data_IF_531623863771
#
_entry.id   IF_531623863771
#
_cell.length_a   1.000
_cell.length_b   1.000
_cell.length_c   1.000
_cell.angle_alpha   90.00
_cell.angle_beta   90.00
_cell.angle_gamma   90.00
#
_symmetry.space_group_name_H-M   'P 1'
#
loop_
_entity.id
_entity.type
_entity.pdbx_description
1 polymer ?
#
# COMPACT_ATOMS: atom_id res chain seq x y z
N UNK A 1 -9.53 3.33 -6.92
CA UNK A 1 -8.06 3.19 -5.81
C UNK A 1 -8.22 3.33 -4.48
N UNK A 2 -8.49 4.27 -4.04
CA UNK A 2 -8.66 4.86 -2.92
C UNK A 2 -10.38 4.66 -2.38
N UNK A 3 -11.25 4.63 -3.39
CA UNK A 3 -12.69 4.05 -2.75
C UNK A 3 -12.45 2.48 -2.23
N UNK A 4 -11.91 1.93 -3.16
CA UNK A 4 -11.64 0.08 -2.62
C UNK A 4 -11.07 -0.10 -1.86
N UNK A 5 -9.33 0.42 -0.90
CA UNK A 5 -8.87 0.37 0.21
C UNK A 5 -9.79 1.12 0.98
N UNK A 6 -10.47 2.26 1.27
CA UNK A 6 -11.05 2.90 2.32
C UNK A 6 -12.47 1.97 2.39
N UNK A 7 -13.18 1.32 1.77
CA UNK A 7 -14.03 0.21 1.45
C UNK A 7 -13.22 -1.20 2.61
N UNK A 8 -12.32 -1.38 2.00
CA UNK A 8 -11.60 -2.69 2.25
C UNK A 8 -11.24 -2.57 4.20
N UNK A 9 -11.03 -1.12 4.45
CA UNK A 9 -10.31 -0.55 5.52
C UNK A 9 -11.18 -0.36 6.65
N UNK A 10 -12.45 0.26 6.24
CA UNK A 10 -13.49 -0.06 6.67
C UNK A 10 -14.36 -1.24 7.63
N UNK A 11 -14.45 -1.95 6.35
CA UNK A 11 -14.85 -3.44 6.57
C UNK A 11 -13.52 -4.69 7.42
N UNK A 12 -12.80 -4.35 7.63
CA UNK A 12 -11.75 -5.06 7.84
C UNK A 12 -11.29 -4.71 9.46
N UNK A 13 -11.18 -3.49 9.77
CA UNK A 13 -11.77 -2.89 11.13
C UNK A 13 -12.77 -3.09 11.71
N UNK A 14 -13.87 -3.27 10.99
CA UNK A 14 -15.03 -3.45 11.96
C UNK A 14 -15.07 -4.70 12.45
N UNK A 15 -14.60 -5.82 11.57
CA UNK A 15 -14.25 -7.11 11.37
C UNK A 15 -13.07 -7.46 12.97
N UNK A 16 -12.66 -7.03 12.82
CA UNK A 16 -11.18 -7.10 13.87
C UNK A 16 -11.65 -6.27 15.02
N UNK A 17 -12.86 -5.60 15.64
CA UNK A 17 -13.33 -5.67 16.82
C UNK A 17 -12.63 -4.23 16.59
N UNK A 18 -12.25 -2.99 15.52
CA UNK A 18 -11.56 -1.82 16.21
C UNK A 18 -9.87 -1.68 15.62
N UNK A 19 -9.65 -0.52 15.32
CA UNK A 19 -8.53 0.14 15.06
C UNK A 19 -7.42 -0.10 16.08
N UNK A 20 -7.90 -0.12 17.77
CA UNK A 20 -7.07 -0.31 18.71
C UNK A 20 -6.91 -2.03 18.69
N UNK A 21 -7.45 -2.73 18.28
CA UNK A 21 -7.35 -4.48 18.87
C UNK A 21 -6.49 -4.39 17.42
N UNK A 22 -7.30 -4.23 15.78
CA UNK A 22 -6.42 -4.06 14.81
C UNK A 22 -4.98 -3.91 15.77
N UNK A 23 -4.25 -2.72 16.10
CA UNK A 23 -2.90 -2.50 15.50
C UNK A 23 -2.50 -3.19 16.91
N UNK A 24 -3.28 -3.62 17.79
CA UNK A 24 -2.10 -4.61 19.17
C UNK A 24 -2.01 -5.74 18.90
N UNK A 25 -2.75 -6.12 18.18
CA UNK A 25 -2.38 -7.57 17.14
C UNK A 25 -1.37 -7.82 16.20
N UNK A 26 -1.08 -6.12 15.46
CA UNK A 26 -0.43 -6.34 14.52
C UNK A 26 1.25 -6.19 15.52
N UNK A 27 0.99 -5.17 16.40
CA UNK A 27 2.42 -4.88 17.23
C UNK A 27 2.63 -6.38 17.60
N UNK A 28 1.63 -7.17 18.42
CA UNK A 28 2.23 -8.60 19.43
C UNK A 28 2.75 -9.30 17.85
N UNK A 29 2.13 -9.22 16.66
CA UNK A 29 3.00 -10.31 15.43
C UNK A 29 4.23 -9.51 15.29
N UNK A 30 4.54 -8.37 15.63
CA UNK A 30 5.95 -7.73 15.40
C UNK A 30 6.07 -7.18 13.88
N UNK A 31 5.03 -6.72 13.52
CA UNK A 31 4.52 -6.42 12.14
C UNK A 31 4.60 -4.95 11.84
N UNK A 32 4.86 -4.02 13.08
CA UNK A 32 4.66 -2.59 13.14
C UNK A 32 6.12 -2.20 13.32
N UNK A 33 6.98 -3.04 13.16
CA UNK A 33 8.66 -2.84 13.27
C UNK A 33 9.33 -2.07 12.31
N UNK A 34 9.06 -0.76 12.22
CA UNK A 34 9.24 0.05 11.14
C UNK A 34 10.33 0.90 11.19
N UNK A 35 11.72 0.47 12.22
CA UNK A 35 12.76 1.07 12.35
C UNK A 35 14.08 0.45 13.05
N UNK A 36 14.12 -0.17 11.93
CA UNK A 36 15.51 -1.52 11.92
C UNK A 36 16.87 -0.65 11.56
N UNK A 37 17.72 0.03 12.48
CA UNK A 37 18.64 0.25 12.41
C UNK A 37 20.04 -0.30 11.65
N UNK A 38 19.58 -1.89 12.02
CA UNK A 38 20.80 -2.70 11.40
C UNK A 38 21.62 -2.63 10.06
N UNK A 39 22.79 -2.18 9.95
CA UNK A 39 23.43 -1.84 8.87
C UNK A 39 23.97 -3.02 8.25
N UNK A 40 23.65 -4.43 8.61
CA UNK A 40 23.89 -5.88 7.50
C UNK A 40 23.83 -5.00 6.46
N UNK A 41 24.50 -5.98 5.31
CA UNK A 41 23.84 -5.49 3.60
C UNK A 41 22.66 -7.14 3.34
N UNK A 42 23.40 -7.91 4.57
CA UNK A 42 22.27 -8.85 3.73
C UNK A 42 20.97 -9.10 4.20
N UNK A 43 20.60 -8.19 4.75
CA UNK A 43 19.02 -8.32 5.32
C UNK A 43 18.41 -7.25 4.37
N UNK A 44 17.66 -7.71 3.97
CA UNK A 44 16.61 -7.45 2.67
C UNK A 44 16.12 -5.44 2.98
N UNK A 45 15.82 -6.02 3.92
CA UNK A 45 14.77 -4.34 3.77
C UNK A 45 15.35 -4.01 5.37
N UNK A 46 16.21 -2.87 5.60
CA UNK A 46 16.39 -2.36 6.79
C UNK A 46 15.87 -0.66 6.63
N UNK A 47 15.95 0.23 7.62
CA UNK A 47 16.07 1.60 7.74
C UNK A 47 16.35 1.76 6.34
N UNK A 48 17.46 1.80 6.64
CA UNK A 48 18.83 3.00 5.70
C UNK A 48 18.60 1.98 4.81
N UNK A 49 19.03 0.94 4.21
CA UNK A 49 18.95 0.41 2.79
C UNK A 49 17.23 1.11 2.18
N UNK A 50 16.47 1.30 2.89
CA UNK A 50 14.93 1.16 2.49
C UNK A 50 15.29 2.93 2.07
N UNK A 51 15.49 3.50 2.83
CA UNK A 51 15.53 5.55 2.65
C UNK A 51 16.72 5.40 1.53
N UNK A 52 17.53 4.74 1.46
CA UNK A 52 18.48 5.07 0.05
C UNK A 52 18.22 4.39 -0.78
N UNK A 53 17.95 3.30 -1.17
CA UNK A 53 16.95 3.23 -1.57
C UNK A 53 16.09 3.91 -2.75
N UNK A 54 14.95 3.96 -1.41
CA UNK A 54 13.91 4.99 -2.28
C UNK A 54 14.14 6.54 -2.78
N UNK A 55 15.19 7.19 -1.77
CA UNK A 55 16.14 8.45 -2.28
C UNK A 55 16.27 8.28 -3.80
N UNK A 56 17.25 7.38 -4.58
CA UNK A 56 17.57 6.79 -5.58
C UNK A 56 16.51 7.11 -6.35
N UNK A 57 15.45 5.64 -6.05
CA UNK A 57 14.88 5.48 -7.08
C UNK A 57 13.73 6.54 -7.44
N UNK A 58 13.32 7.20 -6.21
CA UNK A 58 11.92 8.32 -6.37
C UNK A 58 13.47 9.73 -7.38
N UNK A 59 14.10 9.64 -7.28
CA UNK A 59 15.10 11.27 -7.32
C UNK A 59 15.39 10.76 -9.39
N UNK A 60 15.04 9.18 -9.55
CA UNK A 60 15.03 8.47 -11.07
C UNK A 60 13.85 8.80 -11.42
N UNK A 61 12.73 8.52 -11.09
CA UNK A 61 11.51 8.51 -11.25
C UNK A 61 10.77 10.11 -11.59
N UNK A 62 11.46 11.18 -11.09
CA UNK A 62 11.59 12.83 -11.18
C UNK A 62 12.31 13.16 -12.30
N UNK A 63 13.30 12.70 -12.42
CA UNK A 63 14.71 13.87 -12.78
C UNK A 63 14.71 13.16 -14.40
N UNK A 64 14.24 11.82 -14.82
CA UNK A 64 15.14 11.11 -15.69
C UNK A 64 13.42 10.21 -16.46
N UNK A 65 12.54 9.82 -15.57
CA UNK A 65 11.37 9.06 -15.97
C UNK A 65 11.14 10.19 -17.69
N UNK A 66 10.86 9.77 -18.63
CA UNK A 66 10.43 10.53 -19.37
C UNK A 66 9.36 11.06 -19.23
N UNK A 67 8.23 10.02 -19.08
CA UNK A 67 6.83 10.43 -18.94
C UNK A 67 6.29 11.31 -18.16
N UNK A 68 7.08 10.94 -16.96
CA UNK A 68 7.17 12.10 -15.83
C UNK A 68 7.60 13.75 -15.94
N UNK A 69 8.74 13.35 -16.99
CA UNK A 69 9.57 14.90 -17.46
C UNK A 69 8.72 15.59 -18.37
N UNK A 70 8.06 14.95 -19.02
CA UNK A 70 7.14 15.43 -20.24
C UNK A 70 6.08 15.90 -19.63
N UNK A 71 5.38 15.40 -18.84
CA UNK A 71 4.30 15.79 -18.10
C UNK A 71 4.59 17.22 -17.13
N UNK A 72 5.75 17.28 -16.61
CA UNK A 72 6.77 18.50 -15.78
C UNK A 72 6.49 19.72 -17.06
N UNK A 73 7.19 19.31 -18.00
CA UNK A 73 7.83 20.68 -18.83
C UNK A 73 6.20 20.65 -19.94
N UNK A 74 5.20 20.14 -19.99
CA UNK A 74 3.67 20.47 -20.37
C UNK A 74 3.11 21.72 -19.61
N UNK A 75 3.63 21.90 -18.68
CA UNK A 75 3.04 22.95 -17.56
C UNK A 75 3.54 24.49 -17.84
N UNK A 76 2.17 25.49 -18.07
CA UNK A 76 2.75 26.96 -18.37
C UNK A 76 3.80 27.47 -17.54
N UNK A 77 4.22 26.97 -16.63
CA UNK A 77 5.01 28.11 -15.88
C UNK A 77 6.05 26.94 -14.64
N UNK A 78 7.10 27.38 -14.20
CA UNK A 78 7.55 26.73 -13.08
C UNK A 78 6.88 27.13 -11.50
N UNK A 79 6.10 27.99 -11.31
CA UNK A 79 5.34 27.99 -10.23
C UNK A 79 4.46 26.88 -10.14
N UNK A 80 3.15 26.83 -11.12
CA UNK A 80 2.25 25.81 -11.42
C UNK A 80 3.06 24.17 -11.50
N UNK A 81 4.46 24.33 -12.04
CA UNK A 81 4.99 22.36 -12.13
C UNK A 81 5.62 21.98 -10.65
N UNK A 82 5.67 22.85 -9.55
CA UNK A 82 6.11 22.84 -8.08
C UNK A 82 5.10 22.28 -7.50
N UNK A 83 3.81 23.28 -7.66
CA UNK A 83 2.42 23.03 -7.13
C UNK A 83 2.00 21.65 -7.86
N UNK A 84 2.05 21.50 -8.94
CA UNK A 84 1.36 20.22 -9.22
C UNK A 84 2.31 18.59 -8.61
N UNK A 85 3.83 19.08 -8.54
CA UNK A 85 4.78 17.90 -8.04
C UNK A 85 4.27 18.04 -6.28
N UNK A 86 4.04 18.94 -5.96
CA UNK A 86 3.56 18.83 -4.26
C UNK A 86 2.59 18.58 -4.25
N UNK A 87 1.26 18.38 -5.18
CA UNK A 87 0.15 17.19 -5.03
C UNK A 87 0.21 16.22 -5.17
N UNK A 88 1.47 15.99 -5.81
CA UNK A 88 1.64 14.57 -6.68
C UNK A 88 2.31 13.52 -5.47
N UNK A 89 3.15 14.32 -4.52
CA UNK A 89 3.40 13.97 -3.43
C UNK A 89 2.78 13.63 -2.51
N UNK A 90 1.99 14.70 -2.25
CA UNK A 90 0.64 14.52 -1.15
C UNK A 90 -0.20 13.59 -1.28
N UNK A 91 -0.59 13.34 -2.84
CA UNK A 91 -1.57 11.98 -3.09
C UNK A 91 -0.78 10.22 -3.22
N UNK A 92 0.59 10.59 -3.21
CA UNK A 92 1.53 9.36 -3.17
C UNK A 92 1.47 9.00 -1.85
N UNK A 93 2.03 9.90 -0.26
CA UNK A 93 1.55 9.70 0.78
C UNK A 93 0.60 9.18 1.28
N UNK A 94 -0.55 9.80 0.86
CA UNK A 94 -1.60 9.56 1.29
C UNK A 94 -2.24 8.30 0.98
N UNK A 95 -1.99 7.83 -0.35
CA UNK A 95 -1.74 6.26 -1.10
C UNK A 95 -1.45 4.71 -0.39
N UNK A 96 0.27 5.56 0.00
CA UNK A 96 0.88 4.16 0.67
C UNK A 96 0.59 4.38 2.18
N UNK A 97 -0.66 5.42 2.63
CA UNK A 97 -0.94 5.06 3.98
C UNK A 97 -1.85 3.98 4.14
N UNK A 98 -2.68 4.34 3.38
CA UNK A 98 -3.78 3.38 2.99
C UNK A 98 -3.37 1.95 2.82
N UNK A 99 -2.63 2.03 1.88
CA UNK A 99 -2.14 0.75 1.42
C UNK A 99 -1.33 -0.16 2.87
N UNK A 100 -0.61 0.36 3.38
CA UNK A 100 -0.08 -0.59 4.43
C UNK A 100 -1.05 -0.38 5.69
N UNK A 101 -1.79 0.42 6.14
CA UNK A 101 -3.03 -0.01 6.77
C UNK A 101 -3.52 -0.84 6.30
N UNK A 102 -3.97 -1.24 4.93
CA UNK A 102 -4.39 -2.32 4.48
C UNK A 102 -4.30 -3.91 4.58
N UNK A 103 -2.57 -3.79 4.62
CA UNK A 103 -1.50 -4.59 4.75
C UNK A 103 -1.63 -5.16 6.66
N UNK A 104 -1.76 -4.15 7.71
CA UNK A 104 -1.71 -4.57 8.93
C UNK A 104 -3.60 -4.82 9.38
N UNK A 105 -4.87 -4.70 8.70
CA UNK A 105 -5.83 -4.87 8.78
C UNK A 105 -5.98 -6.36 8.35
N UNK A 106 -5.40 -6.52 7.30
CA UNK A 106 -5.21 -8.21 6.69
C UNK A 106 -4.75 -9.26 7.30
N UNK A 107 -3.35 -8.84 7.96
CA UNK A 107 -2.58 -9.25 8.65
C UNK A 107 -3.69 -9.84 10.29
N UNK A 108 -4.01 -8.89 11.07
CA UNK A 108 -4.82 -8.68 11.54
C UNK A 108 -6.19 -9.82 11.36
N UNK A 109 -6.88 -10.05 10.24
CA UNK A 109 -8.00 -11.00 10.36
C UNK A 109 -7.36 -11.93 9.90
N UNK A 110 -6.06 -12.46 9.67
CA UNK A 110 -5.43 -13.86 9.69
C UNK A 110 -4.47 -14.24 10.61
N UNK A 111 -4.52 -13.84 11.48
CA UNK A 111 -4.15 -14.01 12.59
C UNK A 111 -4.46 -15.16 13.08
N UNK A 112 -3.69 -16.31 13.18
CA UNK A 112 -4.20 -17.69 13.55
C UNK A 112 -4.80 -18.67 12.71
N UNK A 113 -5.17 -18.03 11.47
CA UNK A 113 -5.53 -18.63 10.56
C UNK A 113 -5.13 -18.28 9.35
N UNK A 114 -3.79 -18.84 8.83
CA UNK A 114 -3.13 -18.33 7.26
C UNK A 114 -3.45 -18.89 6.18
N UNK A 115 -4.24 -18.24 5.18
CA UNK A 115 -4.74 -18.79 3.72
C UNK A 115 -3.76 -19.51 3.08
N UNK A 116 -1.99 -18.55 3.46
CA UNK A 116 -1.49 -19.39 2.60
C UNK A 116 -0.36 -20.77 3.22
N UNK A 117 -0.77 -20.51 4.39
CA UNK A 117 -0.23 -22.23 5.36
C UNK A 117 -1.48 -22.77 4.68
N UNK A 118 -2.51 -22.80 4.59
CA UNK A 118 -3.69 -23.51 3.89
C UNK A 118 -3.50 -23.68 2.71
N UNK A 119 -2.72 -23.38 1.85
CA UNK A 119 -2.62 -23.78 0.78
C UNK A 119 -3.75 -22.75 -0.63
N UNK A 120 -4.59 -22.31 0.32
CA UNK A 120 -5.78 -21.78 -0.58
C UNK A 120 -5.11 -20.45 -1.77
N UNK A 121 -4.45 -19.67 -1.01
CA UNK A 121 -3.72 -18.54 -1.24
C UNK A 121 -1.60 -19.60 -1.92
N UNK A 122 -1.62 -18.95 -3.39
CA UNK A 122 0.03 -19.38 -3.62
C UNK A 122 0.78 -18.48 -3.37
N UNK A 123 0.59 -17.03 -3.78
CA UNK A 123 1.57 -16.36 -3.52
C UNK A 123 1.38 -15.03 -2.57
N UNK A 124 1.94 -14.44 -2.11
CA UNK A 124 1.87 -13.54 -0.65
C UNK A 124 1.04 -12.10 -1.19
N UNK A 125 1.30 -11.81 -2.66
CA UNK A 125 0.44 -10.58 -3.26
C UNK A 125 -1.05 -10.79 -3.71
N UNK A 126 -1.54 -12.46 -3.33
CA UNK A 126 -2.90 -12.47 -3.79
C UNK A 126 -3.53 -12.16 -2.15
N UNK A 127 -3.37 -12.01 -1.08
CA UNK A 127 -3.83 -11.97 0.35
C UNK A 127 -4.75 -11.16 0.08
N UNK A 128 -4.62 -9.49 -0.27
CA UNK A 128 -5.51 -8.80 -0.27
C UNK A 128 -6.76 -8.92 -1.39
N UNK A 129 -6.61 -9.11 -2.47
CA UNK A 129 -7.86 -9.71 -3.67
C UNK A 129 -8.55 -10.85 -2.51
N UNK A 130 -7.55 -11.73 -1.85
CA UNK A 130 -8.64 -13.31 -1.32
C UNK A 130 -9.06 -12.68 -0.40
N UNK A 131 -8.60 -11.76 0.58
CA UNK A 131 -9.57 -10.76 1.90
C UNK A 131 -11.05 -10.31 1.53
N UNK A 132 -10.46 -9.16 0.07
CA UNK A 132 -12.41 -9.03 -0.32
C UNK A 132 -12.75 -9.89 -1.15
N UNK A 133 -12.63 -10.65 -0.92
CA UNK A 133 -13.57 -11.70 -1.65
C UNK A 133 -13.93 -12.36 -1.00
N UNK A 134 -13.60 -13.08 0.18
CA UNK A 134 -13.30 -13.45 1.80
C UNK A 134 -14.41 -12.82 2.91
N UNK A 135 -14.57 -11.43 3.33
CA UNK A 135 -14.87 -10.64 3.88
C UNK A 135 -15.90 -9.71 3.12
N UNK A 136 -15.52 -9.42 2.33
CA UNK A 136 -16.09 -8.24 1.42
C UNK A 136 -17.19 -8.64 0.60
N UNK A 137 -17.74 -9.93 0.61
CA UNK A 137 -18.94 -10.59 -0.66
C UNK A 137 -20.38 -9.67 -0.41
N UNK A 138 -19.91 -8.25 -0.35
CA UNK A 138 -21.21 -7.71 -0.39
C UNK A 138 -21.63 -7.37 -1.73
N UNK A 139 -22.84 -6.70 -2.24
CA UNK A 139 -23.25 -6.49 -3.74
C UNK A 139 -22.56 -5.18 -4.17
N UNK A 140 -21.62 -6.08 -5.37
CA UNK A 140 -20.81 -4.86 -5.91
C UNK A 140 -19.44 -4.57 -5.78
N UNK A 141 -19.15 -4.97 -4.53
CA UNK A 141 -17.46 -4.38 -3.63
C UNK A 141 -16.98 -4.79 -4.32
N UNK A 142 -16.53 -6.30 -4.19
CA UNK A 142 -15.89 -6.25 -4.93
C UNK A 142 -15.06 -6.36 -6.12
N UNK A 143 -16.65 -6.28 -7.33
CA UNK A 143 -16.81 -5.73 -8.55
C UNK A 143 -15.74 -4.48 -8.73
N UNK A 144 -16.25 -3.13 -7.91
CA UNK A 144 -15.43 -2.29 -7.67
C UNK A 144 -13.97 -2.37 -7.29
N UNK A 145 -13.32 -3.38 -6.19
CA UNK A 145 -12.20 -3.44 -5.88
C UNK A 145 -11.42 -4.16 -7.29
N UNK A 146 -11.75 -4.82 -7.87
CA UNK A 146 -11.50 -5.28 -9.20
C UNK A 146 -11.14 -4.43 -10.43
N UNK A 147 -12.09 -3.90 -10.49
CA UNK A 147 -12.33 -2.98 -11.72
C UNK A 147 -11.34 -1.43 -11.30
N UNK A 148 -10.98 -1.39 -10.11
CA UNK A 148 -9.75 -0.34 -9.72
C UNK A 148 -8.63 -0.79 -9.86
N UNK A 149 -8.31 -2.49 -9.47
CA UNK A 149 -6.87 -2.46 -9.53
C UNK A 149 -6.68 -2.87 -11.41
N UNK A 150 -7.82 -3.27 -12.33
CA UNK A 150 -7.53 -3.07 -13.66
C UNK A 150 -7.09 -1.49 -14.05
N UNK A 151 -8.06 -0.79 -13.73
CA UNK A 151 -7.75 0.77 -14.07
C UNK A 151 -6.27 1.23 -13.92
N UNK A 152 -5.96 1.01 -12.36
CA UNK A 152 -4.75 1.13 -12.11
C UNK A 152 -3.42 0.69 -12.95
N UNK A 153 -3.94 -0.84 -13.18
CA UNK A 153 -2.56 -1.21 -14.25
C UNK A 153 -2.76 -0.63 -15.76
N UNK A 154 -3.50 -0.16 -16.39
CA UNK A 154 -3.60 0.26 -17.27
C UNK A 154 -2.90 1.60 -17.40
N UNK A 155 -1.91 1.79 -18.22
CA UNK A 155 -0.82 2.87 -18.38
C UNK A 155 -1.32 3.41 -19.44
#
# INVERSE_FOLDING_TARGET
>A
MVIGLVSLLAVGVAQNGGIIETLYTASKGGRLEMFDFDLSPFVRHTFFNTVAFGFFNYSYFYSFNQINLQRICSVKSLKYAKRAISYNIFGITFMYFLIFSSGVVAYSTYVGCDPMALGIIRKKEQIIPYFVMDKINYIGLPGIFVGTIIGASMR
#
